data_IF_308879559157
#
_entry.id   IF_308879559157
#
_cell.length_a   1.000
_cell.length_b   1.000
_cell.length_c   1.000
_cell.angle_alpha   90.00
_cell.angle_beta   90.00
_cell.angle_gamma   90.00
#
_symmetry.space_group_name_H-M   'P 1'
#
loop_
_entity.id
_entity.type
_entity.pdbx_description
1 polymer ?
#
# COMPACT_ATOMS: atom_id res chain seq x y z
N UNK A 1 -18.10 -69.55 -4.93
CA UNK A 1 -19.29 -68.66 -5.50
C UNK A 1 -19.62 -68.05 -4.29
N UNK A 2 -20.40 -67.24 -4.22
CA UNK A 2 -20.76 -65.26 -3.83
C UNK A 2 -20.03 -64.82 -2.64
N UNK A 3 -19.19 -63.63 -3.45
CA UNK A 3 -19.28 -62.54 -3.67
C UNK A 3 -19.93 -61.60 -2.96
N UNK A 4 -18.92 -60.51 -2.55
CA UNK A 4 -19.31 -59.08 -2.19
C UNK A 4 -18.39 -58.69 -1.51
N UNK A 5 -17.19 -57.57 -1.35
CA UNK A 5 -17.19 -56.46 -2.60
C UNK A 5 -17.22 -55.40 -1.43
N UNK A 6 -16.00 -54.38 -1.45
CA UNK A 6 -16.05 -53.02 -0.60
C UNK A 6 -16.04 -52.38 0.06
N UNK A 7 -15.24 -51.67 0.73
CA UNK A 7 -14.93 -49.95 0.78
C UNK A 7 -13.97 -49.86 1.40
N UNK A 8 -12.98 -48.68 0.72
CA UNK A 8 -12.75 -47.62 1.51
C UNK A 8 -11.80 -47.36 2.50
N UNK A 9 -10.57 -47.57 2.41
CA UNK A 9 -9.62 -46.74 3.13
C UNK A 9 -9.76 -45.39 2.43
N UNK A 10 -10.56 -44.32 3.10
CA UNK A 10 -10.54 -43.18 3.24
C UNK A 10 -9.45 -42.24 3.61
N UNK A 11 -8.38 -42.54 2.86
CA UNK A 11 -7.00 -41.51 3.63
C UNK A 11 -8.03 -40.24 3.31
N UNK A 12 -8.16 -39.72 5.01
CA UNK A 12 -8.11 -38.47 4.77
C UNK A 12 -6.81 -37.95 5.32
N UNK A 13 -6.50 -37.18 3.98
CA UNK A 13 -5.75 -36.34 3.81
C UNK A 13 -6.62 -35.08 4.18
N UNK A 14 -6.58 -35.06 5.51
CA UNK A 14 -6.67 -33.59 6.13
C UNK A 14 -5.35 -32.79 5.53
N UNK A 15 -4.82 -32.97 4.61
CA UNK A 15 -4.40 -31.30 4.23
C UNK A 15 -5.40 -30.02 4.83
N UNK A 16 -5.24 -29.73 6.04
CA UNK A 16 -5.71 -28.79 6.20
C UNK A 16 -5.00 -28.08 5.32
N UNK A 17 -5.88 -27.64 4.19
CA UNK A 17 -5.41 -26.25 3.51
C UNK A 17 -5.67 -25.22 5.38
N UNK A 18 -3.82 -24.90 5.42
CA UNK A 18 -4.02 -23.88 5.99
C UNK A 18 -4.87 -22.88 5.70
N UNK A 19 -5.52 -22.02 6.04
CA UNK A 19 -5.65 -20.60 5.30
C UNK A 19 -4.37 -19.86 5.32
N UNK A 20 -4.31 -19.80 4.05
CA UNK A 20 -2.97 -18.89 3.34
C UNK A 20 -3.29 -17.75 4.43
N UNK A 21 -1.70 -17.73 5.39
CA UNK A 21 -2.21 -16.54 6.03
C UNK A 21 -1.27 -15.14 5.19
N UNK A 22 -2.66 -13.98 4.51
CA UNK A 22 -2.28 -13.42 4.24
C UNK A 22 -1.16 -12.00 5.09
N UNK A 23 0.27 -12.15 5.04
CA UNK A 23 0.49 -11.38 5.59
C UNK A 23 0.84 -9.81 5.80
N UNK A 24 0.72 -9.68 7.34
CA UNK A 24 0.81 -7.47 7.41
C UNK A 24 2.50 -7.64 7.68
N UNK A 25 2.39 -6.23 7.46
CA UNK A 25 3.92 -6.02 7.64
C UNK A 25 3.53 -4.17 8.07
N UNK A 26 4.73 -4.07 9.24
CA UNK A 26 4.62 -2.89 9.82
C UNK A 26 5.85 -2.22 8.60
N UNK A 27 5.58 -0.87 8.54
CA UNK A 27 6.89 -0.01 8.55
C UNK A 27 7.15 0.80 9.15
N UNK A 28 8.06 1.62 9.78
CA UNK A 28 8.63 2.66 10.46
C UNK A 28 9.81 3.23 10.00
N UNK A 29 9.97 4.24 8.76
CA UNK A 29 10.96 4.77 8.32
C UNK A 29 11.03 6.20 8.59
N UNK A 30 12.66 6.52 8.43
CA UNK A 30 12.85 8.31 9.15
C UNK A 30 13.30 8.33 7.32
N UNK A 31 13.06 9.82 7.47
CA UNK A 31 13.04 10.45 5.75
C UNK A 31 13.40 11.98 6.05
N UNK A 32 13.93 11.68 4.90
CA UNK A 32 14.59 13.74 4.59
C UNK A 32 13.89 14.20 3.44
N UNK A 33 12.97 14.74 3.62
CA UNK A 33 12.07 15.34 2.74
C UNK A 33 12.95 16.00 1.49
N UNK A 34 12.59 15.71 0.04
CA UNK A 34 13.57 16.53 -0.74
C UNK A 34 13.06 17.62 -1.52
N UNK A 35 11.38 17.45 -1.10
CA UNK A 35 10.66 18.49 -2.06
C UNK A 35 9.36 17.72 -2.95
N UNK A 36 8.40 18.47 -3.01
CA UNK A 36 7.40 18.32 -3.97
C UNK A 36 7.57 18.58 -5.61
N UNK A 37 7.63 18.29 -6.66
CA UNK A 37 7.62 18.78 -7.98
C UNK A 37 6.23 18.51 -8.56
N UNK A 38 6.32 18.62 -9.66
CA UNK A 38 5.01 18.73 -10.72
C UNK A 38 5.68 18.42 -11.85
N UNK A 39 5.15 17.38 -13.04
CA UNK A 39 5.99 17.33 -14.08
C UNK A 39 5.40 18.05 -15.09
N UNK A 40 4.76 19.02 -15.16
CA UNK A 40 3.78 20.21 -15.53
C UNK A 40 3.59 21.21 -15.03
N UNK A 41 3.26 22.32 -15.76
CA UNK A 41 2.39 23.53 -14.56
C UNK A 41 2.33 24.29 -15.72
N UNK A 42 0.76 24.44 -16.01
CA UNK A 42 0.38 25.92 -16.91
C UNK A 42 -0.17 26.67 -16.09
N UNK A 43 -0.61 27.91 -16.86
CA UNK A 43 -1.55 28.79 -16.13
C UNK A 43 -1.57 30.13 -16.62
N UNK A 44 -2.45 30.71 -16.19
CA UNK A 44 -2.74 32.22 -16.42
C UNK A 44 -2.53 33.22 -15.12
N UNK A 45 -1.98 34.27 -15.48
CA UNK A 45 -1.77 35.15 -13.94
C UNK A 45 -3.05 36.53 -14.78
N UNK A 46 -3.50 36.99 -13.48
CA UNK A 46 -4.69 38.04 -13.62
C UNK A 46 -3.69 39.17 -13.80
N UNK A 47 -3.72 39.72 -14.59
CA UNK A 47 -3.50 41.65 -14.91
C UNK A 47 -1.54 41.89 -15.34
N UNK A 48 -1.56 40.68 -15.86
CA UNK A 48 -0.15 40.61 -16.40
C UNK A 48 -0.63 40.56 -18.07
N UNK A 49 -0.21 41.30 -19.05
CA UNK A 49 -0.78 41.30 -20.13
C UNK A 49 0.21 40.38 -21.21
N UNK A 50 0.83 39.43 -20.31
CA UNK A 50 2.09 38.57 -21.22
C UNK A 50 1.25 37.10 -21.02
N UNK A 51 0.62 37.15 -20.61
CA UNK A 51 -0.98 35.76 -19.84
C UNK A 51 -1.04 34.57 -19.89
N UNK A 52 0.51 33.62 -20.08
CA UNK A 52 0.78 32.54 -20.22
C UNK A 52 2.06 31.43 -19.22
N UNK A 53 1.96 31.46 -18.31
CA UNK A 53 2.46 30.46 -17.43
C UNK A 53 2.99 29.36 -18.10
N UNK A 54 3.28 29.12 -19.24
CA UNK A 54 4.08 27.58 -19.41
C UNK A 54 5.47 26.98 -19.74
N UNK A 55 5.21 26.05 -18.53
CA UNK A 55 6.38 25.23 -17.87
C UNK A 55 6.23 24.01 -18.23
N UNK A 56 6.69 23.55 -19.66
CA UNK A 56 6.30 22.37 -20.41
C UNK A 56 8.08 21.57 -19.64
N UNK A 57 8.03 20.30 -19.16
CA UNK A 57 8.50 19.07 -19.37
C UNK A 57 10.00 19.22 -18.40
N UNK A 58 10.02 20.16 -17.52
CA UNK A 58 11.09 19.96 -16.72
C UNK A 58 10.51 19.90 -15.25
N UNK A 59 10.64 18.57 -14.52
CA UNK A 59 10.36 19.15 -12.90
C UNK A 59 10.40 20.38 -12.45
N UNK A 60 9.22 20.97 -12.11
CA UNK A 60 9.54 22.08 -11.27
C UNK A 60 8.99 21.79 -9.91
N UNK A 61 10.26 22.17 -9.06
CA UNK A 61 9.46 22.31 -7.69
C UNK A 61 8.68 23.02 -6.80
N UNK A 62 8.04 22.71 -6.81
CA UNK A 62 6.85 23.09 -6.09
C UNK A 62 7.10 24.41 -4.52
N UNK A 63 7.71 23.58 -3.51
CA UNK A 63 8.03 24.33 -2.61
C UNK A 63 8.67 25.73 -2.85
N UNK A 64 8.33 26.43 -1.68
CA UNK A 64 8.86 28.02 -1.81
C UNK A 64 8.27 28.66 -3.03
N UNK A 65 7.64 27.77 -4.25
CA UNK A 65 6.84 28.71 -5.27
C UNK A 65 5.94 30.11 -4.77
N UNK A 66 6.30 31.22 -5.22
CA UNK A 66 5.67 32.49 -5.55
C UNK A 66 3.96 32.37 -5.93
N UNK A 67 3.54 31.49 -6.42
CA UNK A 67 2.28 31.75 -6.43
C UNK A 67 1.41 30.49 -5.89
N UNK A 68 1.92 30.59 -4.48
CA UNK A 68 1.12 29.47 -3.79
C UNK A 68 0.89 28.25 -4.05
N UNK A 69 1.13 27.04 -5.02
CA UNK A 69 1.02 25.82 -5.71
C UNK A 69 0.47 24.93 -4.09
N UNK A 70 -0.04 24.14 -4.24
CA UNK A 70 -0.24 23.11 -2.98
C UNK A 70 0.96 21.73 -2.76
N UNK A 71 2.00 21.92 -1.88
CA UNK A 71 2.58 21.26 -1.52
C UNK A 71 1.59 20.06 -0.76
N UNK A 72 2.88 18.72 -0.56
CA UNK A 72 2.34 17.63 0.29
C UNK A 72 2.08 18.09 1.81
N UNK A 73 3.10 18.97 2.39
CA UNK A 73 2.64 19.54 3.65
C UNK A 73 3.72 21.10 3.98
N UNK A 74 2.82 21.81 4.12
CA UNK A 74 3.38 23.25 3.90
C UNK A 74 4.27 24.08 4.95
N UNK A 75 4.61 22.50 5.91
CA UNK A 75 5.31 23.13 7.26
C UNK A 75 6.71 22.46 7.40
N UNK A 76 6.88 21.43 5.67
CA UNK A 76 8.05 20.72 5.30
C UNK A 76 8.79 21.73 4.50
N UNK A 77 10.49 21.77 4.48
CA UNK A 77 11.07 22.65 3.66
C UNK A 77 12.17 21.43 3.11
N UNK A 78 12.50 21.41 2.25
CA UNK A 78 13.42 20.40 1.28
C UNK A 78 15.22 20.35 2.52
N UNK A 79 14.99 19.29 3.07
CA UNK A 79 16.07 18.64 3.55
C UNK A 79 15.69 18.61 5.11
N UNK A 80 13.95 18.87 5.87
CA UNK A 80 13.66 18.72 6.91
C UNK A 80 13.45 17.06 7.20
N UNK A 81 13.89 16.40 8.21
CA UNK A 81 13.46 14.90 8.86
C UNK A 81 12.20 15.50 8.96
N UNK A 82 11.59 13.73 8.51
CA UNK A 82 10.00 13.54 9.00
C UNK A 82 10.45 11.76 8.98
N UNK A 83 9.10 11.32 8.71
CA UNK A 83 8.32 9.75 8.75
C UNK A 83 7.39 9.29 8.14
N UNK A 84 7.54 7.88 7.58
CA UNK A 84 7.07 7.52 7.02
C UNK A 84 6.84 6.12 8.09
N UNK A 85 4.95 5.89 8.96
CA UNK A 85 4.69 4.75 8.98
C UNK A 85 3.19 4.24 8.61
N UNK A 86 3.59 2.80 8.78
CA UNK A 86 2.30 2.11 8.33
C UNK A 86 2.39 0.36 8.52
N UNK A 87 0.79 0.08 8.37
CA UNK A 87 0.31 -1.11 8.83
C UNK A 87 -0.29 -1.62 7.52
N UNK A 88 0.33 -2.28 6.39
CA UNK A 88 0.16 -2.66 5.29
C UNK A 88 -0.46 -4.30 5.67
N UNK A 89 -1.70 -4.94 5.25
CA UNK A 89 -1.92 -6.29 4.56
C UNK A 89 -1.81 -6.64 3.52
N UNK A 90 -0.66 -7.74 2.70
CA UNK A 90 -0.23 -8.11 1.67
C UNK A 90 -1.34 -9.90 1.41
N UNK A 91 -2.14 -9.66 0.49
CA UNK A 91 -2.70 -11.37 0.49
C UNK A 91 -1.87 -12.37 -0.38
N UNK A 92 -1.92 -13.53 0.28
CA UNK A 92 -1.24 -14.80 -0.26
C UNK A 92 -2.25 -14.75 -1.82
N UNK A 93 -0.89 -14.88 -3.11
CA UNK A 93 -1.29 -15.20 -3.84
C UNK A 93 -0.33 -14.93 -5.08
N UNK A 94 -0.93 -15.27 -6.52
CA UNK A 94 -0.02 -14.82 -7.33
C UNK A 94 -0.60 -13.40 -7.63
N UNK A 95 0.31 -12.25 -8.24
CA UNK A 95 -0.37 -10.96 -8.09
C UNK A 95 -1.50 -11.07 -9.45
N UNK A 96 -2.34 -10.77 -8.90
CA UNK A 96 -3.92 -10.56 -10.07
C UNK A 96 -3.47 -9.53 -10.31
N UNK A 97 -3.05 -8.85 -11.31
CA UNK A 97 -3.49 -7.65 -12.29
C UNK A 97 -4.77 -8.31 -13.07
N UNK A 98 -5.71 -7.23 -12.26
CA UNK A 98 -6.97 -7.63 -13.30
C UNK A 98 -8.51 -7.29 -12.79
N UNK A 99 -8.33 -6.60 -11.82
CA UNK A 99 -9.94 -6.17 -11.12
C UNK A 99 -9.53 -4.80 -10.48
N UNK A 100 -10.44 -3.80 -10.85
CA UNK A 100 -9.74 -2.67 -10.03
C UNK A 100 -10.50 -2.04 -9.02
N UNK A 101 -11.07 -3.32 -8.25
CA UNK A 101 -11.37 -2.98 -6.74
C UNK A 101 -11.12 -4.65 -5.83
N UNK A 102 -10.47 -5.37 -6.24
CA UNK A 102 -10.83 -6.93 -5.48
C UNK A 102 -9.51 -7.56 -4.78
N UNK A 103 -8.20 -7.48 -5.38
CA UNK A 103 -7.44 -8.73 -4.74
C UNK A 103 -5.89 -8.15 -4.51
N UNK A 104 -5.44 -6.80 -4.43
CA UNK A 104 -4.62 -6.47 -4.05
C UNK A 104 -4.47 -6.27 -2.22
N UNK A 105 -3.54 -5.87 -1.97
CA UNK A 105 -3.11 -5.40 -0.33
C UNK A 105 -3.76 -4.30 -0.02
N UNK A 106 -4.02 -4.14 1.15
CA UNK A 106 -4.58 -2.81 2.03
C UNK A 106 -3.96 -2.11 2.82
N UNK A 107 -3.81 -1.07 3.00
CA UNK A 107 -3.25 0.24 4.15
C UNK A 107 -4.06 -0.46 5.06
N UNK A 108 -4.03 -0.48 6.34
CA UNK A 108 -4.54 -0.88 7.53
C UNK A 108 -4.82 1.03 8.01
N UNK A 109 -3.54 1.36 7.70
CA UNK A 109 -3.80 2.69 8.36
C UNK A 109 -2.03 3.20 7.78
N UNK A 110 -2.02 3.90 7.16
CA UNK A 110 -0.52 4.98 7.35
C UNK A 110 -0.27 6.22 7.50
N UNK A 111 0.57 6.67 7.75
CA UNK A 111 1.16 8.71 8.12
C UNK A 111 2.23 8.52 7.20
N UNK A 112 2.53 9.91 6.40
CA UNK A 112 4.07 10.15 5.85
C UNK A 112 3.38 11.73 6.40
N UNK A 113 4.70 11.47 6.54
CA UNK A 113 5.03 13.52 6.57
C UNK A 113 4.32 13.99 7.59
N UNK A 114 3.47 13.51 8.51
CA UNK A 114 2.83 14.11 9.75
C UNK A 114 1.16 13.65 9.00
N UNK A 115 0.76 13.60 7.81
CA UNK A 115 0.04 13.69 6.95
C UNK A 115 -0.66 12.43 6.82
N UNK A 116 -1.43 11.98 7.50
CA UNK A 116 -2.57 10.59 7.67
C UNK A 116 -3.36 10.59 6.52
N UNK A 117 -3.61 9.69 5.34
CA UNK A 117 -4.59 9.54 4.59
C UNK A 117 -5.72 8.78 4.98
N UNK A 118 -6.74 9.29 4.91
CA UNK A 118 -7.90 8.44 5.03
C UNK A 118 -8.61 7.52 3.63
N UNK A 119 -7.99 7.34 2.93
CA UNK A 119 -7.97 6.85 1.60
C UNK A 119 -7.96 5.54 1.46
N UNK A 120 -8.45 4.58 0.72
CA UNK A 120 -8.51 3.52 0.54
C UNK A 120 -7.67 3.71 -0.36
N UNK A 121 -6.45 2.21 -0.48
CA UNK A 121 -5.24 1.98 -1.21
C UNK A 121 -5.96 0.80 -2.03
N UNK A 122 -6.05 0.88 -3.70
CA UNK A 122 -7.09 -0.05 -3.78
C UNK A 122 -5.75 -1.41 -3.93
N UNK A 123 -4.49 -1.20 -4.17
CA UNK A 123 -3.65 -1.83 -4.75
C UNK A 123 -2.95 -1.42 -3.51
N UNK A 124 -1.93 -2.85 -2.96
CA UNK A 124 -0.92 -2.81 -2.11
C UNK A 124 -0.25 -3.87 -2.36
N UNK A 125 1.70 -3.69 -3.03
CA UNK A 125 2.43 -5.01 -2.62
C UNK A 125 3.43 -4.47 -1.79
N UNK A 126 3.43 -5.30 -0.46
CA UNK A 126 4.32 -4.98 0.58
C UNK A 126 5.05 -6.39 0.67
N UNK A 127 6.47 -5.73 1.40
CA UNK A 127 7.56 -7.35 1.71
C UNK A 127 8.65 -6.74 2.62
N UNK A 128 9.43 -7.01 2.70
CA UNK A 128 11.01 -6.83 3.42
C UNK A 128 11.52 -5.63 2.84
N UNK A 129 11.61 -5.77 1.56
CA UNK A 129 12.40 -5.00 0.31
C UNK A 129 12.07 -3.78 0.01
N UNK A 130 10.63 -4.05 -0.38
CA UNK A 130 9.59 -3.12 -1.68
C UNK A 130 8.24 -2.60 -0.79
N UNK A 131 7.81 -1.16 -0.99
CA UNK A 131 6.44 -0.70 -0.47
C UNK A 131 6.06 -0.19 -2.42
N UNK A 132 4.77 -0.86 -2.74
CA UNK A 132 4.21 0.02 -3.42
C UNK A 132 2.48 0.03 -3.09
N UNK A 133 1.62 0.62 -3.13
CA UNK A 133 0.46 1.42 -3.07
C UNK A 133 0.31 2.02 -4.09
N UNK A 134 -1.33 2.28 -4.70
CA UNK A 134 -1.77 2.87 -5.48
C UNK A 134 -3.38 2.61 -5.28
N UNK A 135 -4.37 3.90 -5.72
CA UNK A 135 -5.52 4.21 -5.81
C UNK A 135 -5.72 4.78 -6.96
N UNK A 136 -6.21 4.14 -7.97
CA UNK A 136 -5.85 4.48 -9.42
C UNK A 136 -5.15 5.49 -9.51
N UNK A 137 -5.51 6.97 -10.59
CA UNK A 137 -4.71 7.44 -11.00
C UNK A 137 -4.12 8.68 -10.30
N UNK A 138 -4.86 9.11 -8.87
CA UNK A 138 -4.77 10.13 -7.60
C UNK A 138 -3.54 9.73 -6.79
N UNK A 139 -3.42 8.47 -6.76
CA UNK A 139 -2.40 8.43 -5.15
C UNK A 139 -1.49 7.42 -5.44
N UNK A 140 -0.27 7.25 -5.42
CA UNK A 140 1.06 6.03 -5.75
C UNK A 140 2.01 6.26 -4.42
N UNK A 141 2.54 5.74 -4.27
CA UNK A 141 3.56 5.35 -3.23
C UNK A 141 4.59 3.93 -3.45
N UNK A 142 5.69 4.72 -3.93
CA UNK A 142 7.12 3.42 -4.07
C UNK A 142 8.02 4.02 -3.86
N UNK A 143 8.25 2.70 -3.26
CA UNK A 143 10.22 2.52 -2.43
C UNK A 143 10.45 1.35 -2.42
N UNK A 144 11.76 1.08 -3.15
CA UNK A 144 13.05 0.20 -2.28
C UNK A 144 13.16 0.72 -0.80
N UNK A 145 13.01 0.01 0.29
CA UNK A 145 13.64 0.05 1.52
C UNK A 145 15.28 -0.18 1.59
N UNK A 146 15.44 0.33 0.91
CA UNK A 146 17.14 0.47 1.37
C UNK A 146 17.39 2.02 1.61
N UNK A 147 18.42 2.26 2.73
CA UNK A 147 18.84 3.34 3.33
C UNK A 147 19.33 3.63 2.59
N UNK A 148 19.26 5.75 1.62
CA UNK A 148 19.72 6.46 0.72
C UNK A 148 19.28 6.14 -0.68
N UNK A 149 18.05 4.99 -0.79
CA UNK A 149 17.16 4.93 -1.91
C UNK A 149 15.95 6.38 -1.63
N UNK A 150 15.24 6.47 -2.75
CA UNK A 150 14.00 7.77 -2.44
C UNK A 150 12.86 6.77 -2.85
N UNK A 151 11.85 7.16 -1.48
CA UNK A 151 10.60 6.97 -1.50
C UNK A 151 9.82 8.10 -2.23
N UNK A 152 8.94 7.45 -3.23
CA UNK A 152 7.88 8.65 -4.25
C UNK A 152 6.48 8.36 -3.86
N UNK A 153 6.08 9.75 -3.38
CA UNK A 153 4.81 9.76 -3.06
C UNK A 153 4.07 10.53 -3.99
N UNK A 154 2.98 10.04 -4.71
CA UNK A 154 2.29 10.77 -6.43
C UNK A 154 0.76 11.12 -5.25
N UNK A 155 0.46 12.47 -5.51
CA UNK A 155 -0.92 13.05 -4.53
C UNK A 155 -1.90 14.14 -5.32
N UNK A 156 -2.10 13.41 -6.76
CA UNK A 156 -2.86 14.50 -7.19
C UNK A 156 -4.65 14.16 -6.45
N UNK A 157 -4.97 15.68 -6.98
CA UNK A 157 -6.38 15.64 -7.17
C UNK A 157 -7.22 15.15 -8.06
N UNK A 158 -6.95 15.16 -8.71
CA UNK A 158 -7.20 14.20 -10.53
C UNK A 158 -6.18 13.86 -11.21
N UNK A 159 -6.28 12.85 -12.73
CA UNK A 159 -5.13 12.62 -13.55
C UNK A 159 -4.86 14.10 -13.92
N UNK A 160 -5.51 15.73 -13.83
CA UNK A 160 -5.05 16.63 -13.86
C UNK A 160 -5.30 17.43 -12.86
N UNK A 161 -4.76 18.34 -12.02
CA UNK A 161 -5.41 19.25 -11.25
C UNK A 161 -5.39 20.44 -11.70
N UNK A 162 -6.22 20.79 -11.12
CA UNK A 162 -6.72 22.53 -11.32
C UNK A 162 -6.42 23.23 -9.85
N UNK A 163 -6.03 24.61 -9.98
CA UNK A 163 -5.94 25.56 -8.78
C UNK A 163 -6.45 26.97 -9.71
N UNK A 164 -7.45 27.70 -8.97
CA UNK A 164 -7.53 29.17 -8.79
C UNK A 164 -7.46 29.78 -7.81
N UNK A 165 -6.80 30.86 -7.50
CA UNK A 165 -6.37 31.42 -7.11
C UNK A 165 -6.42 32.98 -6.83
N UNK A 166 -6.22 34.19 -6.19
CA UNK A 166 -6.19 35.45 -6.59
C UNK A 166 -5.49 35.97 -7.05
N UNK A 167 -4.17 35.18 -7.78
CA UNK A 167 -3.70 35.90 -9.04
C UNK A 167 -3.36 35.12 -9.66
N UNK A 168 -4.60 34.26 -10.18
CA UNK A 168 -4.48 33.34 -11.36
C UNK A 168 -4.93 31.93 -10.88
N UNK A 169 -4.53 31.26 -12.36
CA UNK A 169 -5.83 30.00 -12.33
C UNK A 169 -4.18 29.29 -13.05
N UNK A 170 -4.18 27.88 -12.87
CA UNK A 170 -3.41 26.62 -12.60
C UNK A 170 -3.65 25.72 -12.92
N UNK A 171 -3.01 24.94 -14.47
CA UNK A 171 -3.02 23.42 -13.91
C UNK A 171 -1.97 22.55 -13.75
N UNK A 172 -1.68 21.50 -13.18
CA UNK A 172 -0.38 21.01 -12.94
C UNK A 172 -0.63 19.14 -12.90
N UNK A 173 0.23 18.81 -13.33
CA UNK A 173 0.55 16.78 -13.28
C UNK A 173 1.18 16.62 -12.39
N UNK A 174 0.97 15.34 -11.87
CA UNK A 174 1.43 14.82 -11.47
C UNK A 174 2.77 14.90 -10.21
N UNK A 175 1.66 15.40 -8.96
CA UNK A 175 2.19 15.89 -7.60
C UNK A 175 2.59 14.90 -7.23
N UNK A 176 4.31 14.72 -7.39
CA UNK A 176 5.25 14.01 -6.58
C UNK A 176 5.61 14.59 -5.32
N UNK A 177 6.12 13.90 -3.95
CA UNK A 177 7.16 14.42 -2.99
C UNK A 177 7.73 13.29 -2.51
N UNK A 178 8.67 13.77 -2.48
CA UNK A 178 10.24 12.80 -2.87
C UNK A 178 10.63 12.73 -1.25
N UNK A 179 11.30 11.64 -0.86
CA UNK A 179 12.14 11.73 0.06
C UNK A 179 13.50 10.84 0.44
N UNK A 180 14.37 11.01 0.44
CA UNK A 180 15.51 10.48 0.96
C UNK A 180 15.21 9.18 2.43
N UNK A 181 15.40 8.02 1.87
CA UNK A 181 15.30 6.76 3.22
C UNK A 181 16.56 7.22 3.89
N UNK A 182 16.35 7.42 5.30
CA UNK A 182 17.62 7.72 6.20
C UNK A 182 17.56 6.57 7.42
N UNK A 183 16.38 5.83 7.29
CA UNK A 183 16.33 4.45 8.25
C UNK A 183 15.19 3.72 7.83
N UNK A 184 15.30 2.15 8.11
CA UNK A 184 14.45 1.40 7.40
C UNK A 184 14.37 -0.08 9.31
N UNK A 185 13.00 0.22 9.65
CA UNK A 185 12.77 -0.58 10.20
C UNK A 185 11.24 -1.49 9.33
N UNK A 186 11.26 -2.43 9.02
CA UNK A 186 10.33 -3.63 8.79
C UNK A 186 10.29 -4.98 9.60
N UNK A 187 8.90 -4.94 9.87
CA UNK A 187 8.47 -6.10 10.77
C UNK A 187 7.21 -6.61 10.14
N UNK A 188 8.01 -8.16 10.10
CA UNK A 188 6.12 -9.14 10.18
C UNK A 188 5.37 -9.20 11.18
N UNK A 189 3.94 -8.69 11.37
CA UNK A 189 2.96 -8.49 12.13
C UNK A 189 2.43 -9.41 11.92
N UNK A 190 1.89 -10.84 11.33
CA UNK A 190 1.45 -11.36 10.73
C UNK A 190 0.31 -12.20 11.81
N UNK A 191 -0.87 -12.22 12.18
CA UNK A 191 -1.15 -13.11 13.64
C UNK A 191 -0.62 -14.56 13.45
N UNK A 192 0.14 -14.62 14.86
CA UNK A 192 0.26 -16.15 15.00
C UNK A 192 -0.27 -17.12 14.44
N UNK A 193 0.39 -18.35 14.26
CA UNK A 193 -0.19 -19.21 13.79
C UNK A 193 -1.43 -20.44 15.05
N UNK A 194 -2.38 -20.33 13.84
CA UNK A 194 -3.47 -20.78 15.18
C UNK A 194 -2.98 -21.99 16.15
N UNK A 195 -3.27 -21.50 17.60
CA UNK A 195 -3.08 -22.60 18.19
C UNK A 195 -2.91 -23.93 18.52
N UNK A 196 -2.29 -24.64 18.68
CA UNK A 196 -2.10 -26.59 18.55
C UNK A 196 -3.59 -26.83 19.12
N UNK A 197 -4.58 -25.82 19.85
CA UNK A 197 -6.03 -26.30 20.51
C UNK A 197 -6.87 -26.45 19.57
N UNK A 198 -6.78 -25.94 18.21
CA UNK A 198 -7.34 -25.91 16.97
C UNK A 198 -7.18 -27.72 16.43
N UNK A 199 -6.06 -27.98 15.95
CA UNK A 199 -5.38 -29.32 15.36
C UNK A 199 -5.73 -30.22 16.26
N UNK A 200 -6.16 -30.02 17.82
CA UNK A 200 -6.34 -30.90 19.02
C UNK A 200 -7.93 -31.10 18.76
N UNK A 201 -8.52 -30.21 18.60
CA UNK A 201 -9.81 -30.48 18.60
C UNK A 201 -10.39 -31.28 17.43
N UNK A 202 -9.77 -31.11 16.39
CA UNK A 202 -10.08 -31.83 14.87
C UNK A 202 -9.81 -33.42 15.50
N UNK A 203 -8.41 -33.46 15.89
CA UNK A 203 -7.39 -34.73 16.37
C UNK A 203 -8.73 -35.69 17.22
N UNK A 204 -9.37 -34.82 18.18
CA UNK A 204 -10.21 -35.04 19.11
C UNK A 204 -11.26 -35.61 18.39
N UNK A 205 -11.72 -34.68 17.61
CA UNK A 205 -13.28 -35.59 17.04
C UNK A 205 -13.11 -36.64 16.07
N UNK A 206 -11.66 -36.78 15.65
CA UNK A 206 -11.35 -38.04 14.70
C UNK A 206 -11.60 -39.47 15.65
N UNK A 207 -10.50 -38.93 16.87
CA UNK A 207 -10.59 -40.11 17.88
C UNK A 207 -11.92 -40.60 17.81
N UNK A 208 -12.99 -39.81 18.82
CA UNK A 208 -14.57 -40.02 19.17
C UNK A 208 -15.52 -40.67 18.33
N UNK A 209 -15.45 -40.05 16.43
CA UNK A 209 -15.92 -40.56 15.22
C UNK A 209 -15.57 -42.49 15.26
N UNK A 210 -14.04 -42.91 15.77
CA UNK A 210 -13.39 -43.87 15.17
C UNK A 210 -14.30 -45.51 16.35
N UNK A 211 -14.48 -44.41 17.72
CA UNK A 211 -14.55 -45.10 18.82
C UNK A 211 -16.22 -45.60 18.74
N UNK A 212 -16.91 -44.53 18.16
CA UNK A 212 -18.48 -44.72 18.06
C UNK A 212 -18.57 -45.86 17.15
N UNK A 213 -17.98 -45.88 16.21
CA UNK A 213 -18.02 -46.72 15.06
C UNK A 213 -17.70 -48.31 15.61
N UNK A 214 -16.53 -48.21 16.29
CA UNK A 214 -16.43 -49.41 16.76
C UNK A 214 -17.31 -50.60 17.80
N UNK A 215 -18.48 -49.52 18.60
CA UNK A 215 -19.05 -49.97 19.57
C UNK A 215 -20.93 -50.37 18.63
N UNK A 216 -20.88 -49.58 17.60
CA UNK A 216 -22.21 -50.32 16.66
C UNK A 216 -21.99 -51.55 15.52
N UNK A 217 -20.83 -52.16 15.46
CA UNK A 217 -20.69 -53.01 15.09
C UNK A 217 -20.03 -54.56 16.09
#
# INVERSE_FOLDING_TARGET
MKVFQFLAAAAITAAAAAPASAATYRYDLKLTYLGTTYSELQGTIYGDDRNDIHVDEDLFLADGNSYGLPVLNSRLNPGDQTSFSAELYTPDGPDVWGNDYGNGGKAKWWILAGTQCNCTFEYVRADQENISMSSGDTKALYAGLVEGETLSYMFNLGYRSYLTTDIGSFNFWNRTASFTIDEVSVRDVSSVPVPASGALLLGAMGIFAARRRKNRA
#
